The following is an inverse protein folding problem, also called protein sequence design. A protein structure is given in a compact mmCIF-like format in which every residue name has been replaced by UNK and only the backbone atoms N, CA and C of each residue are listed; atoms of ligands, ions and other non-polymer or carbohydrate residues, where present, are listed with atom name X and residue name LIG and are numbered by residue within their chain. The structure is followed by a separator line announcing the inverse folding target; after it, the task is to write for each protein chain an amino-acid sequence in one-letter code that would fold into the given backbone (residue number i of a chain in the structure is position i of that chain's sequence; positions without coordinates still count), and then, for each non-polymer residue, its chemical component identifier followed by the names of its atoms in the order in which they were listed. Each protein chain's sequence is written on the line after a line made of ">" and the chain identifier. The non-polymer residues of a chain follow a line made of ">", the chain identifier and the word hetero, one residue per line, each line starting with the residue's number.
data_IF_250458629675
#
_entry.id   IF_250458629675
#
_cell.length_a   1.000
_cell.length_b   1.000
_cell.length_c   1.000
_cell.angle_alpha   90.00
_cell.angle_beta   90.00
_cell.angle_gamma   90.00
#
_symmetry.space_group_name_H-M   'P 1'
#
loop_
_entity.id
_entity.type
_entity.pdbx_description
1 polymer ?
#
# COMPACT_ATOMS: atom_id res chain seq x y z
N UNK A 1 -34.44 11.68 -2.68
CA UNK A 1 -33.74 12.54 -3.26
C UNK A 1 -32.54 12.30 -2.97
N UNK A 2 -31.61 11.28 -3.67
CA UNK A 2 -30.32 10.45 -2.86
C UNK A 2 -29.32 11.93 -3.06
N UNK A 3 -28.66 12.01 -1.90
CA UNK A 3 -27.49 13.10 -2.00
C UNK A 3 -26.19 12.71 -3.04
N UNK A 4 -26.74 13.98 -3.86
CA UNK A 4 -25.09 13.55 -4.88
C UNK A 4 -24.06 13.81 -4.14
N UNK A 5 -23.31 12.62 -3.95
CA UNK A 5 -22.24 12.88 -3.37
C UNK A 5 -21.05 14.00 -4.05
N UNK A 6 -20.12 14.60 -3.58
CA UNK A 6 -19.29 15.20 -3.64
C UNK A 6 -18.47 15.46 -4.86
N UNK A 7 -18.21 15.87 -5.83
CA UNK A 7 -17.63 15.44 -7.08
C UNK A 7 -15.74 15.57 -6.77
N UNK A 8 -15.67 16.44 -5.69
CA UNK A 8 -14.34 16.07 -5.35
C UNK A 8 -14.35 14.84 -4.69
N UNK A 9 -14.77 14.15 -4.14
CA UNK A 9 -14.27 12.95 -3.69
C UNK A 9 -14.50 11.65 -4.41
N UNK A 10 -15.24 12.23 -5.73
CA UNK A 10 -15.18 10.81 -6.70
C UNK A 10 -13.96 10.79 -6.89
N UNK A 11 -13.21 12.39 -7.47
CA UNK A 11 -12.10 12.67 -8.15
C UNK A 11 -10.91 11.59 -7.24
N UNK A 12 -10.62 12.35 -6.00
CA UNK A 12 -9.86 11.34 -5.16
C UNK A 12 -10.03 10.09 -4.96
N UNK A 13 -11.10 9.64 -4.89
CA UNK A 13 -11.20 7.89 -5.17
C UNK A 13 -10.37 7.29 -6.52
N UNK A 14 -11.22 8.02 -7.65
CA UNK A 14 -10.46 7.21 -8.55
C UNK A 14 -8.97 7.72 -8.62
N UNK A 15 -8.27 8.94 -8.42
CA UNK A 15 -7.28 8.77 -8.33
C UNK A 15 -6.21 7.40 -7.66
N UNK A 16 -6.37 7.59 -6.30
CA UNK A 16 -6.31 6.31 -5.28
C UNK A 16 -6.34 5.25 -6.08
N UNK A 17 -7.47 4.75 -6.78
CA UNK A 17 -7.49 3.67 -7.65
C UNK A 17 -6.95 3.27 -8.55
N UNK A 18 -6.51 4.66 -9.03
CA UNK A 18 -5.59 4.23 -10.38
C UNK A 18 -3.87 3.96 -9.72
N UNK A 19 -3.69 4.50 -8.81
CA UNK A 19 -2.19 4.27 -8.03
C UNK A 19 -2.22 2.87 -7.39
N UNK A 20 -3.01 2.18 -7.12
CA UNK A 20 -3.41 0.71 -6.75
C UNK A 20 -3.18 0.02 -7.65
N UNK A 21 -4.07 0.33 -8.38
CA UNK A 21 -3.96 -0.10 -10.04
C UNK A 21 -2.74 -0.12 -10.55
N UNK A 22 -1.99 0.95 -10.62
CA UNK A 22 -0.92 0.83 -11.18
C UNK A 22 0.38 -0.02 -10.31
N UNK A 23 0.79 0.27 -9.29
CA UNK A 23 1.54 -0.93 -8.33
C UNK A 23 1.04 -2.36 -8.53
N UNK A 24 -0.33 -2.63 -8.50
CA UNK A 24 -0.59 -4.39 -8.94
C UNK A 24 0.07 -4.74 -10.26
N UNK A 25 -0.02 -3.95 -11.17
CA UNK A 25 -0.03 -4.28 -12.52
C UNK A 25 1.63 -4.01 -12.50
N UNK A 26 2.61 -2.65 -11.89
CA UNK A 26 4.51 -3.57 -11.51
C UNK A 26 4.68 -4.28 -11.07
N UNK A 27 4.10 -5.17 -10.08
CA UNK A 27 3.93 -6.22 -8.87
C UNK A 27 3.63 -7.80 -10.21
N UNK A 28 2.61 -7.76 -10.50
CA UNK A 28 2.54 -8.77 -11.44
C UNK A 28 3.98 -8.50 -12.93
N UNK A 29 4.67 -7.59 -13.46
CA UNK A 29 5.34 -7.67 -14.11
C UNK A 29 6.58 -8.02 -13.11
N UNK A 30 6.43 -8.26 -11.85
CA UNK A 30 7.58 -8.08 -11.36
C UNK A 30 9.17 -7.38 -11.05
N UNK A 31 8.53 -6.17 -11.21
CA UNK A 31 9.00 -4.51 -11.37
C UNK A 31 9.38 -4.04 -10.02
N UNK A 32 8.18 -4.32 -8.94
CA UNK A 32 7.65 -4.06 -7.97
C UNK A 32 7.92 -5.50 -6.69
N UNK A 33 8.13 -5.20 -5.59
CA UNK A 33 7.99 -6.39 -4.51
C UNK A 33 6.81 -5.67 -3.72
N UNK A 34 5.82 -7.04 -3.18
CA UNK A 34 5.22 -6.26 -2.30
C UNK A 34 4.98 -5.69 -0.90
N UNK A 35 4.85 -4.85 -0.72
CA UNK A 35 4.74 -4.12 0.33
C UNK A 35 3.51 -4.35 1.58
N UNK A 36 2.30 -4.47 1.06
CA UNK A 36 1.22 -4.65 1.79
C UNK A 36 0.24 -6.19 1.65
N UNK A 37 0.19 -6.67 2.87
CA UNK A 37 -0.37 -7.59 2.89
C UNK A 37 -1.39 -7.95 1.71
N UNK A 38 -2.60 -6.85 1.28
CA UNK A 38 -3.23 -7.17 0.32
C UNK A 38 -2.27 -7.38 -1.00
N UNK A 39 -1.33 -6.88 -1.43
CA UNK A 39 -0.46 -7.14 -2.39
C UNK A 39 0.32 -8.65 -2.66
N UNK A 40 0.74 -9.11 -1.54
CA UNK A 40 1.60 -10.13 -1.37
C UNK A 40 0.29 -11.04 -1.76
N UNK A 41 -1.08 -11.00 -1.10
CA UNK A 41 -2.24 -12.11 -1.40
C UNK A 41 -2.65 -11.71 -2.89
N UNK A 42 -2.63 -10.86 -3.55
CA UNK A 42 -2.46 -10.78 -5.40
C UNK A 42 -1.98 -11.46 -6.21
N UNK A 43 -0.32 -11.41 -5.68
CA UNK A 43 0.58 -11.74 -6.07
C UNK A 43 0.42 -13.48 -5.86
N UNK A 44 -0.07 -13.84 -5.12
CA UNK A 44 -0.12 -15.46 -4.97
C UNK A 44 -1.23 -15.66 -5.25
N UNK A 45 -2.42 -15.16 -5.72
CA UNK A 45 -3.60 -15.30 -6.41
C UNK A 45 -2.99 -15.86 -7.38
N UNK A 46 -2.41 -14.57 -8.06
CA UNK A 46 -1.67 -14.54 -9.53
C UNK A 46 -0.79 -15.42 -9.92
N UNK A 47 -0.29 -16.02 -8.66
CA UNK A 47 0.91 -17.21 -9.11
C UNK A 47 -0.15 -18.71 -8.74
N UNK A 48 -1.02 -18.62 -8.35
CA UNK A 48 -1.99 -19.99 -7.89
C UNK A 48 -2.68 -20.51 -8.95
N UNK A 49 -3.22 -19.54 -9.42
CA UNK A 49 -4.44 -19.17 -10.15
C UNK A 49 -4.29 -18.76 -12.25
N UNK A 50 -2.66 -18.27 -12.29
CA UNK A 50 -2.43 -17.54 -13.65
C UNK A 50 -3.07 -16.68 -13.77
N UNK A 51 -4.47 -16.14 -12.88
CA UNK A 51 -4.78 -14.56 -12.93
C UNK A 51 -5.57 -14.31 -11.40
N UNK A 52 -5.62 -12.74 -11.33
CA UNK A 52 -6.66 -12.09 -10.38
C UNK A 52 -6.52 -10.70 -10.92
N UNK A 53 -8.33 -10.56 -10.22
CA UNK A 53 -8.77 -9.28 -10.88
C UNK A 53 -8.17 -8.70 -9.68
N UNK A 54 -7.52 -7.24 -10.46
CA UNK A 54 -7.08 -6.03 -10.21
C UNK A 54 -8.34 -5.81 -8.72
N UNK A 55 -9.61 -5.57 -9.28
CA UNK A 55 -10.63 -5.19 -8.40
C UNK A 55 -10.72 -5.35 -6.97
N UNK A 56 -10.70 -7.16 -6.70
CA UNK A 56 -10.32 -7.51 -5.79
C UNK A 56 -9.86 -7.12 -4.40
N UNK A 57 -8.15 -6.25 -5.05
CA UNK A 57 -7.21 -6.17 -4.44
C UNK A 57 -7.02 -4.87 -4.41
N UNK A 58 -7.68 -3.98 -4.70
CA UNK A 58 -7.83 -2.42 -4.73
C UNK A 58 -8.87 -1.82 -3.54
N UNK A 59 -8.51 -1.13 -2.62
CA UNK A 59 -9.25 -0.51 -1.67
C UNK A 59 -9.87 0.83 -1.56
N UNK A 60 -10.73 1.13 -1.09
CA UNK A 60 -11.39 2.32 -0.99
C UNK A 60 -10.32 3.44 -0.27
N UNK A 61 -10.50 4.38 -1.10
CA UNK A 61 -9.18 5.33 -0.70
C UNK A 61 -8.77 5.45 0.75
N UNK A 62 -9.70 5.93 1.44
CA UNK A 62 -9.60 5.74 3.11
C UNK A 62 -8.92 4.64 3.84
N UNK A 63 -9.18 3.45 3.76
CA UNK A 63 -8.30 2.51 3.93
C UNK A 63 -6.97 2.42 3.08
N UNK A 64 -6.98 2.76 1.73
CA UNK A 64 -5.53 2.81 1.51
C UNK A 64 -4.83 3.67 2.45
N UNK A 65 -5.43 5.18 2.78
CA UNK A 65 -4.52 5.85 3.35
C UNK A 65 -4.21 5.61 4.88
N UNK A 66 -5.06 4.61 5.67
CA UNK A 66 -4.61 4.47 6.63
C UNK A 66 -3.81 3.52 6.70
N UNK A 67 -3.86 2.22 5.79
CA UNK A 67 -2.92 1.05 5.62
C UNK A 67 -1.20 1.75 5.27
N UNK A 68 -1.19 3.23 4.37
CA UNK A 68 -0.03 3.48 4.47
C UNK A 68 0.44 4.81 5.91
N UNK A 69 -0.60 5.22 6.76
CA UNK A 69 0.00 5.83 7.42
C UNK A 69 0.86 5.02 8.50
N UNK A 70 -0.14 4.04 8.70
CA UNK A 70 0.46 2.69 9.99
C UNK A 70 1.94 2.02 9.07
N UNK A 71 2.00 1.77 8.08
CA UNK A 71 3.45 1.15 7.58
C UNK A 71 4.05 2.80 7.43
N UNK A 72 4.10 4.05 7.23
CA UNK A 72 5.23 4.98 7.52
C UNK A 72 5.61 4.89 8.82
N UNK A 73 4.36 5.00 10.07
CA UNK A 73 5.15 5.10 11.78
C UNK A 73 5.93 3.98 11.69
N UNK A 74 5.35 2.50 11.30
CA UNK A 74 6.38 1.38 11.27
C UNK A 74 7.73 1.58 10.66
N UNK A 75 8.01 2.15 9.49
CA UNK A 75 9.87 2.35 9.15
C UNK A 75 9.99 3.90 10.07
N UNK A 76 9.63 4.54 10.38
CA UNK A 76 10.18 5.82 11.39
C UNK A 76 10.61 4.69 12.77
N UNK A 77 9.56 4.13 13.24
CA UNK A 77 9.89 3.33 14.73
C UNK A 77 11.54 2.43 14.31
N UNK A 78 11.33 2.04 13.23
CA UNK A 78 12.56 0.69 13.00
C UNK A 78 13.68 1.69 12.79
N UNK A 79 13.44 2.95 11.96
CA UNK A 79 14.75 3.96 11.54
C UNK A 79 15.20 4.67 12.46
N UNK A 80 14.47 5.27 13.77
CA UNK A 80 14.73 5.63 14.91
C UNK A 80 15.24 4.36 15.69
N UNK A 81 15.06 3.13 15.71
CA UNK A 81 15.48 2.25 16.65
C UNK A 81 16.98 1.74 16.53
N UNK A 82 17.40 2.12 15.01
CA UNK A 82 18.77 1.83 14.36
C UNK A 82 19.86 2.68 14.87
N UNK A 83 19.56 3.82 15.24
CA UNK A 83 20.04 4.61 15.81
C UNK A 83 20.34 5.17 17.19
N UNK A 84 20.24 4.49 17.89
CA UNK A 84 21.32 3.99 19.13
C UNK A 84 22.62 4.03 19.49
N UNK A 85 23.33 4.81 19.71
CA UNK A 85 24.74 5.47 19.55
C UNK A 85 25.13 4.27 19.90
N UNK A 86 27.03 4.15 19.11
CA UNK A 86 27.97 3.65 19.37
C UNK A 86 28.48 3.95 21.39
N UNK A 87 28.29 2.93 22.10
CA UNK A 87 28.94 3.43 23.33
C UNK A 87 30.19 3.25 23.39
N UNK A 88 30.43 4.29 23.15
CA UNK A 88 32.38 4.73 23.39
C UNK A 88 32.97 4.21 24.65
N UNK A 89 34.18 3.48 23.86
CA UNK A 89 34.67 2.60 25.59
C UNK A 89 34.97 3.58 25.97
N UNK A 90 34.84 3.62 27.51
CA UNK A 90 34.88 4.98 28.46
C UNK A 90 36.57 4.55 28.55
N UNK A 91 37.55 5.59 29.11
CA UNK A 91 38.82 6.01 28.99
C UNK A 91 39.71 5.14 30.05
#
# INVERSE_FOLDING_TARGET
>A
MTPRRPARLRRRDAFYRAIQRARLEQIADGTLEPRFAREFYFLWTLRAQGRADYADFILPSLLFLAEYELDKKEREEKAGATAEPLALPAP
#
